data_IF_142666630353
#
_entry.id   IF_142666630353
#
_cell.length_a   1.000
_cell.length_b   1.000
_cell.length_c   1.000
_cell.angle_alpha   90.00
_cell.angle_beta   90.00
_cell.angle_gamma   90.00
#
_symmetry.space_group_name_H-M   'P 1'
#
loop_
_entity.id
_entity.type
_entity.pdbx_description
1 polymer ?
#
# COMPACT_ATOMS: atom_id res chain seq x y z
N UNK A 1 2.83 19.01 9.27
CA UNK A 1 2.10 18.47 8.16
C UNK A 1 0.84 17.83 8.27
N UNK A 2 -0.46 18.45 8.74
CA UNK A 2 -1.55 17.60 9.62
C UNK A 2 -1.69 16.38 8.86
N UNK A 3 -1.94 15.48 9.38
CA UNK A 3 -1.88 13.83 8.81
C UNK A 3 -3.42 14.11 8.32
N UNK A 4 -3.26 13.45 7.02
CA UNK A 4 -4.63 13.11 5.89
C UNK A 4 -5.28 11.74 6.01
N UNK A 5 -6.47 11.54 6.23
CA UNK A 5 -7.26 10.27 6.15
C UNK A 5 -7.51 10.20 4.85
N UNK A 6 -7.67 8.46 4.51
CA UNK A 6 -8.21 7.96 3.53
C UNK A 6 -9.55 8.32 2.79
N UNK A 7 -10.28 8.86 3.70
CA UNK A 7 -11.64 9.73 3.09
C UNK A 7 -11.25 10.86 2.37
N UNK A 8 -10.24 11.49 2.64
CA UNK A 8 -9.72 12.77 2.34
C UNK A 8 -8.88 12.82 1.44
N UNK A 9 -8.22 12.02 0.66
CA UNK A 9 -7.59 12.23 -0.57
C UNK A 9 -8.16 12.03 -1.80
N UNK A 10 -7.71 12.63 -2.54
CA UNK A 10 -8.48 13.01 -4.24
C UNK A 10 -7.57 11.97 -5.05
N UNK A 11 -8.00 12.61 -6.17
CA UNK A 11 -7.06 11.65 -7.43
C UNK A 11 -6.01 12.58 -7.37
N UNK A 12 -4.62 12.12 -7.63
CA UNK A 12 -3.53 13.10 -8.06
C UNK A 12 -2.85 13.62 -7.11
N UNK A 13 -3.20 13.16 -5.78
CA UNK A 13 -2.37 13.53 -4.53
C UNK A 13 -1.16 12.52 -4.43
N UNK A 14 -0.48 13.87 -3.61
CA UNK A 14 0.87 12.88 -3.67
C UNK A 14 0.84 12.79 -1.76
N UNK A 15 0.63 11.46 -1.77
CA UNK A 15 0.61 10.87 -0.39
C UNK A 15 1.82 10.18 0.83
N UNK A 16 1.70 11.28 1.77
CA UNK A 16 3.40 10.40 2.53
C UNK A 16 2.35 10.24 4.30
N UNK A 17 2.23 9.27 3.96
CA UNK A 17 1.44 8.84 5.65
C UNK A 17 1.25 7.78 5.96
N UNK A 18 1.06 7.49 7.19
CA UNK A 18 1.07 6.04 8.10
C UNK A 18 -0.53 4.94 7.90
N UNK A 19 -0.41 4.25 7.51
CA UNK A 19 -1.34 3.32 7.22
C UNK A 19 -0.97 2.00 7.55
N UNK A 20 -2.03 1.06 7.80
CA UNK A 20 -2.31 -0.43 8.51
C UNK A 20 -2.09 -1.27 6.80
N UNK A 21 -1.62 -2.59 6.41
CA UNK A 21 -1.74 -3.30 6.24
C UNK A 21 -3.05 -4.37 6.31
N UNK A 22 -4.16 -4.63 5.88
CA UNK A 22 -4.63 -5.53 5.83
C UNK A 22 -4.82 -5.91 5.22
N UNK A 23 -4.23 -6.63 4.29
CA UNK A 23 -4.20 -7.44 2.76
C UNK A 23 -3.31 -7.26 1.87
N UNK A 24 -2.08 -8.57 1.86
CA UNK A 24 -1.04 -8.44 1.60
C UNK A 24 -0.84 -9.60 0.05
N UNK A 25 -1.08 -9.12 -1.44
CA UNK A 25 -0.60 -10.43 -1.99
C UNK A 25 0.45 -9.69 -2.91
N UNK A 26 1.65 -10.60 -3.33
CA UNK A 26 2.45 -10.97 -4.44
C UNK A 26 1.48 -11.45 -5.46
N UNK A 27 1.72 -10.25 -6.56
CA UNK A 27 1.73 -10.68 -8.15
C UNK A 27 2.21 -10.65 -8.93
N UNK A 28 1.74 -11.13 -10.22
CA UNK A 28 3.17 -11.09 -11.64
C UNK A 28 2.10 -10.11 -12.49
N UNK A 29 2.36 -8.68 -13.29
CA UNK A 29 2.03 -8.02 -14.20
C UNK A 29 2.13 -9.04 -15.65
N UNK A 30 1.40 -8.58 -16.77
CA UNK A 30 1.58 -9.51 -17.68
C UNK A 30 2.71 -9.39 -18.34
N UNK A 31 3.93 -8.59 -17.94
CA UNK A 31 5.04 -8.93 -18.45
C UNK A 31 6.45 -8.99 -17.63
N UNK A 32 5.52 -10.24 -16.37
CA UNK A 32 6.32 -11.25 -15.49
C UNK A 32 7.46 -10.69 -14.85
N UNK A 33 6.65 -8.87 -14.03
CA UNK A 33 7.65 -8.28 -12.81
C UNK A 33 6.52 -8.70 -11.82
N UNK A 34 7.03 -8.68 -10.91
CA UNK A 34 6.71 -8.76 -9.59
C UNK A 34 6.09 -7.69 -9.11
N UNK A 35 4.90 -7.10 -8.50
CA UNK A 35 3.99 -6.18 -8.25
C UNK A 35 3.58 -6.79 -6.75
N UNK A 36 3.56 -5.62 -5.73
CA UNK A 36 2.54 -5.83 -4.34
C UNK A 36 1.53 -5.43 -4.39
N UNK A 37 0.26 -6.09 -4.16
CA UNK A 37 -1.07 -5.31 -4.16
C UNK A 37 -1.52 -5.57 -2.69
N UNK A 38 -1.45 -4.09 -1.97
CA UNK A 38 -1.80 -4.30 -1.04
C UNK A 38 -3.25 -3.50 -0.72
N UNK A 39 -3.98 -3.80 0.17
CA UNK A 39 -4.78 -3.11 1.33
C UNK A 39 -4.66 -2.01 2.17
N UNK A 40 -4.41 -1.20 2.01
CA UNK A 40 -4.38 -0.09 3.19
C UNK A 40 -5.20 0.45 3.74
N UNK A 41 -5.13 0.64 5.34
CA UNK A 41 -6.90 0.86 6.20
C UNK A 41 -6.07 2.41 7.19
N UNK A 42 -7.11 2.60 7.46
CA UNK A 42 -7.11 3.68 8.69
C UNK A 42 -8.69 3.52 9.00
N UNK A 43 -8.95 4.51 10.25
CA UNK A 43 -10.39 4.62 10.92
C UNK A 43 -11.61 4.61 9.89
N UNK A 44 -11.27 5.58 8.73
CA UNK A 44 -12.01 6.12 7.74
C UNK A 44 -12.41 5.86 6.72
N UNK A 45 -11.60 4.38 6.33
CA UNK A 45 -11.82 3.94 4.93
C UNK A 45 -10.44 2.83 4.45
N UNK A 46 -10.59 2.22 3.78
CA UNK A 46 -9.85 1.44 3.11
C UNK A 46 -9.60 1.53 0.99
N UNK A 47 -8.28 1.54 0.90
CA UNK A 47 -8.05 1.70 -0.52
C UNK A 47 -6.64 0.37 -1.13
N UNK A 48 -6.71 0.52 -1.99
CA UNK A 48 -6.34 -1.13 -2.89
C UNK A 48 -5.02 0.00 -3.10
N UNK A 49 -4.03 -0.41 -2.96
CA UNK A 49 -2.62 0.17 -3.33
C UNK A 49 -1.56 -1.03 -4.28
N UNK A 50 -0.69 -0.48 -5.06
CA UNK A 50 0.00 -1.25 -6.22
C UNK A 50 1.41 -0.77 -5.84
N UNK A 51 2.37 -1.34 -5.49
CA UNK A 51 4.03 -0.99 -5.56
C UNK A 51 4.41 -2.47 -6.52
N UNK A 52 5.05 -1.08 -7.79
CA UNK A 52 5.66 -2.04 -8.94
C UNK A 52 6.55 -2.42 -8.65
N UNK A 53 7.12 -3.32 -9.69
CA UNK A 53 8.55 -3.82 -9.36
C UNK A 53 9.18 -4.12 -8.35
N UNK A 54 8.79 -5.19 -6.86
CA UNK A 54 8.85 -5.24 -6.08
C UNK A 54 9.99 -6.60 -6.46
N UNK A 55 10.79 -6.46 -5.62
CA UNK A 55 11.97 -8.29 -5.47
C UNK A 55 11.11 -8.68 -4.10
N UNK A 56 12.28 -9.98 -4.03
CA UNK A 56 12.01 -10.95 -2.73
C UNK A 56 11.96 -9.71 -1.29
N UNK A 57 12.80 -9.15 -1.52
CA UNK A 57 13.36 -8.58 -0.22
C UNK A 57 12.17 -6.92 0.35
N UNK A 58 11.41 -6.44 -0.76
CA UNK A 58 10.39 -6.12 -0.22
C UNK A 58 9.43 -6.70 -0.10
N UNK A 59 9.05 -7.62 -0.93
CA UNK A 59 7.96 -8.77 -0.39
C UNK A 59 7.85 -9.27 1.04
N UNK A 60 9.41 -9.56 1.44
CA UNK A 60 9.89 -9.91 2.87
C UNK A 60 9.77 -9.00 4.19
N UNK A 61 9.92 -8.14 3.35
CA UNK A 61 10.24 -6.85 4.81
C UNK A 61 9.26 -6.33 5.63
N UNK A 62 8.13 -6.63 5.30
CA UNK A 62 6.65 -6.31 6.46
C UNK A 62 5.41 -7.61 5.68
N UNK A 63 4.75 -7.83 7.15
CA UNK A 63 3.71 -8.71 6.81
C UNK A 63 1.97 -7.72 7.18
N UNK A 64 0.98 -8.88 6.53
CA UNK A 64 -0.23 -7.93 7.31
C UNK A 64 -0.12 -7.87 8.44
N UNK A 65 -1.02 -6.99 9.09
CA UNK A 65 -1.35 -6.17 10.25
C UNK A 65 0.11 -5.29 10.81
N UNK A 66 0.89 -4.84 9.88
CA UNK A 66 1.82 -4.17 10.57
C UNK A 66 1.11 -2.46 9.57
N UNK A 67 1.71 -1.52 10.25
CA UNK A 67 1.58 0.06 9.49
C UNK A 67 2.86 0.08 9.18
N UNK A 68 2.36 0.49 7.52
CA UNK A 68 3.56 0.81 7.06
C UNK A 68 3.32 2.46 6.67
N UNK A 69 4.52 3.27 5.97
CA UNK A 69 4.63 4.56 5.69
C UNK A 69 4.78 4.68 3.76
N UNK A 70 3.45 5.00 3.20
CA UNK A 70 3.42 5.17 1.67
C UNK A 70 3.98 6.21 1.56
#
# INVERSE_FOLDING_TARGET
>A
MTRRFIHELTEHESVDEVFLVSDKQLRTNRNSNLYLQLRLTDHTGAVTTMLWNVNDQVHNSFNNNKYIRV
#
